data_IF_752917560313
#
_entry.id   IF_752917560313
#
_cell.length_a   1.000
_cell.length_b   1.000
_cell.length_c   1.000
_cell.angle_alpha   90.00
_cell.angle_beta   90.00
_cell.angle_gamma   90.00
#
_symmetry.space_group_name_H-M   'P 1'
#
loop_
_entity.id
_entity.type
_entity.pdbx_description
1 polymer ?
#
# COMPACT_ATOMS: atom_id res chain seq x y z
N UNK A 1 37.91 59.07 -14.82
CA UNK A 1 38.19 59.32 -16.53
C UNK A 1 39.11 57.72 -16.32
N UNK A 2 38.78 56.46 -16.64
CA UNK A 2 37.93 55.42 -17.37
C UNK A 2 37.85 54.28 -17.19
N UNK A 3 37.05 53.01 -17.32
CA UNK A 3 36.05 52.06 -17.83
C UNK A 3 36.95 50.44 -17.64
N UNK A 4 37.01 49.65 -17.26
CA UNK A 4 36.11 48.32 -17.76
C UNK A 4 37.20 48.18 -19.10
N UNK A 5 36.83 46.86 -19.24
CA UNK A 5 36.48 45.49 -18.74
C UNK A 5 36.34 44.31 -20.29
N UNK A 6 36.61 43.31 -19.23
CA UNK A 6 36.46 42.08 -20.46
C UNK A 6 37.36 41.49 -21.65
N UNK A 7 37.41 40.06 -21.61
CA UNK A 7 37.60 39.66 -22.57
C UNK A 7 36.90 37.44 -22.37
N UNK A 8 36.09 37.43 -23.64
CA UNK A 8 35.22 36.45 -23.79
C UNK A 8 36.32 34.67 -24.58
N UNK A 9 35.58 34.03 -24.03
CA UNK A 9 36.52 32.88 -25.45
C UNK A 9 34.57 32.34 -25.74
N UNK A 10 34.73 31.60 -27.24
CA UNK A 10 33.75 31.17 -27.56
C UNK A 10 34.31 29.80 -28.05
N UNK A 11 32.74 28.63 -28.07
CA UNK A 11 32.49 27.80 -28.40
C UNK A 11 33.05 26.90 -29.62
N UNK A 12 33.34 25.68 -30.00
CA UNK A 12 32.08 25.24 -31.16
C UNK A 12 31.76 23.73 -30.72
N UNK A 13 30.90 24.21 -31.05
CA UNK A 13 29.92 22.54 -31.75
C UNK A 13 30.18 21.36 -31.94
N UNK A 14 29.61 20.07 -31.88
CA UNK A 14 29.30 18.71 -31.96
C UNK A 14 28.21 18.28 -32.67
N UNK A 15 28.28 18.34 -33.82
CA UNK A 15 27.65 17.40 -34.76
C UNK A 15 27.92 15.76 -34.84
N UNK A 16 26.51 15.33 -34.82
CA UNK A 16 26.54 13.86 -35.25
C UNK A 16 27.58 13.05 -35.94
N UNK A 17 27.53 11.74 -34.88
CA UNK A 17 28.37 10.09 -36.11
C UNK A 17 28.00 8.98 -35.67
N UNK A 18 26.96 8.69 -36.88
CA UNK A 18 26.52 6.67 -36.84
C UNK A 18 27.47 5.66 -36.95
N UNK A 19 27.38 5.15 -36.28
CA UNK A 19 27.99 3.24 -36.69
C UNK A 19 27.25 2.61 -36.87
N UNK A 20 26.87 2.26 -37.52
CA UNK A 20 26.22 0.74 -37.67
C UNK A 20 27.66 -0.20 -37.71
N UNK A 21 27.45 -1.47 -36.74
CA UNK A 21 27.96 -2.66 -36.46
C UNK A 21 27.59 -3.78 -37.66
N UNK A 22 28.80 -4.77 -37.81
CA UNK A 22 28.55 -5.70 -39.03
C UNK A 22 28.74 -7.03 -38.22
N UNK A 23 28.35 -7.69 -38.70
CA UNK A 23 27.99 -9.12 -37.84
C UNK A 23 28.95 -10.13 -38.56
N UNK A 24 30.18 -10.49 -37.92
CA UNK A 24 30.00 -12.16 -38.22
C UNK A 24 31.56 -12.82 -37.68
N UNK A 25 31.34 -13.85 -36.62
CA UNK A 25 32.48 -14.78 -36.25
C UNK A 25 32.01 -15.32 -35.33
N UNK A 26 32.45 -16.64 -34.96
CA UNK A 26 31.90 -17.78 -34.43
C UNK A 26 31.58 -18.51 -32.71
N UNK A 27 30.58 -18.31 -32.29
CA UNK A 27 30.71 -18.59 -31.32
C UNK A 27 31.08 -19.97 -30.61
N UNK A 28 32.17 -19.74 -29.62
CA UNK A 28 32.78 -21.47 -28.38
C UNK A 28 31.66 -21.38 -27.56
N UNK A 29 31.42 -22.35 -27.42
CA UNK A 29 30.19 -22.95 -26.56
C UNK A 29 31.36 -23.40 -24.85
N UNK A 30 30.38 -23.02 -24.20
CA UNK A 30 31.09 -23.25 -22.59
C UNK A 30 29.46 -23.55 -21.53
N UNK A 31 29.97 -24.10 -20.48
CA UNK A 31 28.96 -24.83 -19.91
C UNK A 31 27.89 -24.10 -19.11
N UNK A 32 26.12 -24.95 -19.20
CA UNK A 32 25.17 -24.53 -18.76
C UNK A 32 25.08 -23.41 -17.28
N UNK A 33 24.05 -22.85 -17.12
CA UNK A 33 23.54 -22.21 -15.58
C UNK A 33 23.18 -20.77 -16.07
N UNK A 34 22.42 -20.46 -16.04
CA UNK A 34 21.43 -19.21 -15.17
C UNK A 34 20.47 -18.42 -16.44
N UNK A 35 19.38 -18.71 -16.13
CA UNK A 35 18.51 -17.53 -17.28
C UNK A 35 17.88 -17.06 -16.10
N UNK A 36 18.43 -15.42 -16.36
CA UNK A 36 17.27 -14.39 -16.36
C UNK A 36 16.65 -14.15 -17.42
N UNK A 37 15.52 -13.62 -17.45
CA UNK A 37 14.45 -13.28 -18.35
C UNK A 37 14.03 -11.89 -18.06
N UNK A 38 15.10 -11.05 -18.60
CA UNK A 38 14.50 -9.43 -18.17
C UNK A 38 13.39 -9.42 -19.65
N UNK A 39 12.30 -8.15 -18.76
CA UNK A 39 10.96 -7.65 -19.56
C UNK A 39 11.58 -6.59 -20.85
N UNK A 40 11.04 -7.83 -21.89
CA UNK A 40 11.23 -6.71 -23.46
C UNK A 40 10.52 -7.89 -24.46
N UNK A 41 9.19 -8.27 -24.66
CA UNK A 41 8.46 -9.42 -24.91
C UNK A 41 6.95 -9.15 -25.38
N UNK A 42 6.28 -8.18 -25.14
CA UNK A 42 4.80 -7.90 -24.74
C UNK A 42 4.53 -6.85 -26.33
N UNK A 43 4.65 -6.36 -27.36
CA UNK A 43 3.74 -5.97 -28.35
C UNK A 43 4.01 -6.74 -29.50
N UNK A 44 2.09 -6.69 -29.37
CA UNK A 44 1.39 -7.95 -30.04
C UNK A 44 -0.18 -7.36 -30.21
N UNK A 45 -0.31 -5.86 -30.79
CA UNK A 45 -1.67 -5.93 -31.39
C UNK A 45 -1.91 -6.59 -32.79
N UNK A 46 -3.49 -6.86 -31.96
CA UNK A 46 -4.30 -6.88 -32.95
C UNK A 46 -6.15 -6.58 -32.57
N UNK A 47 -6.14 -5.23 -33.36
CA UNK A 47 -7.65 -4.84 -33.58
C UNK A 47 -8.48 -5.66 -34.37
N UNK A 48 -10.04 -6.03 -34.20
CA UNK A 48 -10.76 -6.26 -34.20
C UNK A 48 -12.16 -5.03 -33.64
N UNK A 49 -12.44 -4.70 -34.62
CA UNK A 49 -13.13 -3.15 -34.68
C UNK A 49 -14.68 -3.58 -34.20
N UNK A 50 -15.14 -2.57 -33.69
CA UNK A 50 -16.93 -2.28 -33.85
C UNK A 50 -16.99 -1.88 -34.87
N UNK A 51 -18.70 -2.20 -35.58
CA UNK A 51 -19.52 -1.74 -36.17
C UNK A 51 -20.96 -2.94 -35.97
N UNK A 52 -21.54 -2.80 -35.50
CA UNK A 52 -22.65 -1.65 -35.44
C UNK A 52 -23.54 -2.12 -36.62
N UNK A 53 -25.38 -2.52 -36.39
CA UNK A 53 -26.38 -2.46 -36.60
C UNK A 53 -27.46 -3.12 -35.85
N UNK A 54 -28.70 -2.27 -36.11
CA UNK A 54 -30.42 -3.46 -36.59
C UNK A 54 -31.02 -4.10 -35.41
N UNK A 55 -32.18 -3.24 -34.96
CA UNK A 55 -33.59 -3.05 -34.41
C UNK A 55 -33.28 -4.80 -34.79
N UNK A 56 -34.62 -4.65 -33.94
CA UNK A 56 -35.52 -6.25 -33.94
C UNK A 56 -36.42 -6.56 -33.07
N UNK A 57 -37.71 -6.52 -33.03
CA UNK A 57 -38.29 -7.27 -32.04
C UNK A 57 -39.00 -8.49 -31.65
N UNK A 58 -39.49 -8.83 -30.38
CA UNK A 58 -39.79 -9.78 -30.44
C UNK A 58 -39.73 -11.09 -30.50
N UNK A 59 -40.35 -12.32 -29.44
CA UNK A 59 -40.38 -13.57 -29.47
C UNK A 59 -40.73 -14.77 -28.77
N UNK A 60 -40.87 -14.94 -27.20
CA UNK A 60 -41.21 -16.41 -26.93
C UNK A 60 -39.95 -17.67 -26.62
N UNK A 61 -40.14 -17.67 -25.35
CA UNK A 61 -39.88 -19.07 -24.61
C UNK A 61 -40.13 -20.22 -25.37
N UNK A 62 -38.41 -20.53 -24.90
CA UNK A 62 -38.65 -22.63 -25.18
C UNK A 62 -37.76 -22.86 -23.90
N UNK A 63 -38.62 -23.74 -23.34
CA UNK A 63 -37.52 -24.61 -21.97
C UNK A 63 -36.80 -25.22 -22.63
N UNK A 64 -35.91 -25.17 -22.31
CA UNK A 64 -34.56 -26.55 -22.37
C UNK A 64 -34.02 -27.17 -21.00
N UNK A 65 -34.28 -28.74 -21.17
CA UNK A 65 -34.24 -29.48 -20.13
C UNK A 65 -33.00 -29.60 -19.09
N UNK A 66 -33.35 -29.38 -18.17
CA UNK A 66 -32.07 -29.97 -16.75
C UNK A 66 -31.32 -31.21 -17.14
N UNK A 67 -30.20 -31.46 -17.90
CA UNK A 67 -29.95 -32.43 -17.33
C UNK A 67 -29.31 -32.82 -15.96
N UNK A 68 -29.44 -33.52 -14.75
CA UNK A 68 -28.84 -34.16 -14.12
C UNK A 68 -27.99 -34.68 -14.19
N UNK A 69 -26.90 -34.55 -13.85
CA UNK A 69 -25.35 -35.22 -14.06
C UNK A 69 -25.25 -36.04 -12.42
N UNK A 70 -25.51 -37.42 -12.49
CA UNK A 70 -25.36 -38.24 -10.81
C UNK A 70 -23.88 -37.96 -10.96
N UNK A 71 -23.52 -37.87 -9.62
CA UNK A 71 -21.84 -38.27 -9.51
C UNK A 71 -22.29 -39.58 -8.51
N UNK A 72 -21.04 -40.37 -9.53
CA UNK A 72 -21.07 -41.67 -9.04
C UNK A 72 -20.33 -42.72 -7.60
N UNK A 73 -19.66 -41.36 -7.41
CA UNK A 73 -18.68 -41.69 -5.96
C UNK A 73 -19.01 -40.56 -4.86
N UNK A 74 -20.23 -41.43 -3.89
CA UNK A 74 -20.91 -41.17 -2.76
C UNK A 74 -20.30 -42.46 -1.83
N UNK A 75 -19.66 -42.30 -0.87
CA UNK A 75 -19.75 -43.75 0.07
C UNK A 75 -18.78 -43.07 1.22
N UNK A 76 -19.75 -43.47 2.50
CA UNK A 76 -20.02 -42.92 3.53
C UNK A 76 -19.15 -42.34 4.62
N UNK A 77 -19.38 -40.71 5.35
CA UNK A 77 -19.20 -40.50 6.45
C UNK A 77 -17.91 -41.10 7.61
N UNK A 78 -16.95 -40.35 7.50
CA UNK A 78 -16.78 -39.89 8.64
C UNK A 78 -17.00 -38.83 9.85
N UNK A 79 -17.51 -38.81 10.72
CA UNK A 79 -17.77 -37.95 11.90
C UNK A 79 -17.22 -36.96 11.77
N UNK A 80 -17.25 -35.85 11.99
CA UNK A 80 -16.60 -34.22 12.29
C UNK A 80 -17.67 -34.24 12.69
N UNK A 81 -17.36 -33.64 14.40
CA UNK A 81 -18.15 -33.05 15.59
C UNK A 81 -18.40 -31.45 15.33
N UNK A 82 -19.08 -31.15 14.47
CA UNK A 82 -19.45 -29.84 14.35
C UNK A 82 -20.24 -28.97 16.14
N UNK A 83 -19.56 -28.58 16.65
CA UNK A 83 -20.17 -27.42 17.55
C UNK A 83 -20.60 -26.44 17.39
N UNK A 84 -21.98 -26.36 18.85
CA UNK A 84 -22.62 -25.69 18.15
C UNK A 84 -22.18 -24.30 18.25
N UNK A 85 -22.09 -23.72 17.21
CA UNK A 85 -21.88 -21.87 16.84
C UNK A 85 -23.06 -21.10 17.96
N UNK A 86 -22.52 -21.05 19.22
CA UNK A 86 -22.65 -19.57 20.00
C UNK A 86 -23.00 -18.55 19.24
N UNK A 87 -24.09 -17.82 18.83
CA UNK A 87 -24.23 -16.36 18.62
C UNK A 87 -24.08 -15.35 20.01
N UNK A 88 -22.18 -15.56 19.80
CA UNK A 88 -22.43 -14.31 21.02
C UNK A 88 -23.00 -13.00 20.48
N UNK A 89 -23.74 -12.40 21.39
CA UNK A 89 -24.26 -11.03 20.78
C UNK A 89 -23.65 -9.77 21.28
N UNK A 90 -23.51 -8.97 20.13
CA UNK A 90 -22.86 -7.67 20.44
C UNK A 90 -22.26 -7.50 21.71
N UNK A 91 -20.84 -7.08 21.92
CA UNK A 91 -20.38 -6.46 22.86
C UNK A 91 -18.86 -5.61 22.85
N UNK A 92 -18.36 -5.47 21.09
CA UNK A 92 -17.00 -5.18 20.85
C UNK A 92 -16.79 -3.84 20.01
N UNK A 93 -18.44 -3.05 19.69
CA UNK A 93 -18.03 -1.75 19.16
C UNK A 93 -18.02 -0.93 20.35
N UNK A 94 -17.76 -0.75 21.33
CA UNK A 94 -17.25 0.38 22.40
C UNK A 94 -16.13 0.69 22.71
N UNK A 95 -14.65 0.18 22.31
CA UNK A 95 -13.38 0.04 22.12
C UNK A 95 -13.44 1.27 21.25
N UNK A 96 -13.98 0.81 20.12
CA UNK A 96 -13.84 1.50 18.97
C UNK A 96 -13.80 2.92 18.47
N UNK A 97 -15.41 3.17 19.46
CA UNK A 97 -15.66 4.65 19.55
C UNK A 97 -14.65 5.47 20.21
N UNK A 98 -13.60 5.28 21.30
CA UNK A 98 -12.71 6.14 21.97
C UNK A 98 -11.86 6.24 20.98
N UNK A 99 -11.58 5.21 19.88
CA UNK A 99 -9.87 6.02 18.56
C UNK A 99 -10.12 7.43 18.51
N UNK A 100 -9.62 8.18 18.72
CA UNK A 100 -9.71 10.01 18.00
C UNK A 100 -9.40 9.86 16.54
N UNK A 101 -8.71 8.78 15.79
CA UNK A 101 -8.79 8.76 14.80
C UNK A 101 -10.42 8.83 13.89
N UNK A 102 -11.20 7.54 14.49
CA UNK A 102 -12.44 7.79 13.91
C UNK A 102 -13.22 8.87 14.52
N UNK A 103 -13.49 8.96 15.32
CA UNK A 103 -13.77 10.85 15.27
C UNK A 103 -13.47 11.64 14.37
N UNK A 104 -12.03 12.14 14.29
CA UNK A 104 -11.68 13.52 13.25
C UNK A 104 -12.32 12.94 12.00
N UNK A 105 -12.57 11.75 11.16
CA UNK A 105 -13.00 11.30 10.26
C UNK A 105 -14.71 12.71 9.81
N UNK A 106 -15.43 12.33 10.50
CA UNK A 106 -16.72 12.85 10.32
C UNK A 106 -16.73 14.69 10.83
N UNK A 107 -15.78 15.25 11.67
CA UNK A 107 -15.56 16.64 12.36
C UNK A 107 -14.67 17.13 11.39
N UNK A 108 -13.77 16.47 10.68
CA UNK A 108 -12.55 16.97 9.62
C UNK A 108 -13.14 17.66 8.14
N UNK A 109 -14.97 17.49 8.36
CA UNK A 109 -15.80 17.75 6.72
C UNK A 109 -16.29 19.35 6.81
N UNK A 110 -15.64 19.98 7.85
CA UNK A 110 -16.05 21.61 7.84
C UNK A 110 -15.92 23.04 8.55
N UNK A 111 -14.48 22.93 8.55
CA UNK A 111 -13.91 24.04 8.60
C UNK A 111 -13.13 24.71 7.20
N UNK A 112 -13.80 25.54 7.16
CA UNK A 112 -12.84 26.50 5.82
C UNK A 112 -11.60 27.22 6.09
N UNK A 113 -10.75 27.23 5.81
CA UNK A 113 -9.52 27.44 6.42
C UNK A 113 -9.08 29.50 6.68
N UNK A 114 -9.91 30.08 6.19
CA UNK A 114 -9.85 31.25 6.26
C UNK A 114 -10.22 31.85 7.59
N UNK A 115 -11.21 30.65 8.25
CA UNK A 115 -11.98 31.35 9.60
C UNK A 115 -10.96 31.40 10.86
N UNK A 116 -9.71 30.16 10.69
CA UNK A 116 -8.40 29.96 12.02
C UNK A 116 -7.64 30.93 11.66
N UNK A 117 -7.83 32.35 12.39
CA UNK A 117 -6.49 33.19 12.75
C UNK A 117 -7.31 33.46 13.74
N UNK A 118 -7.17 33.23 15.49
CA UNK A 118 -7.51 33.58 16.34
C UNK A 118 -6.57 32.48 17.36
N UNK A 119 -5.39 32.75 18.12
CA UNK A 119 -4.68 32.25 19.38
C UNK A 119 -5.28 30.88 19.48
N UNK A 120 -3.97 30.78 19.81
CA UNK A 120 -3.62 28.78 20.46
C UNK A 120 -2.11 29.41 20.87
N UNK A 121 -2.14 29.56 22.59
CA UNK A 121 -1.16 29.67 23.23
C UNK A 121 -1.10 28.53 23.64
N UNK A 122 -0.13 27.23 23.89
CA UNK A 122 -0.20 26.36 24.41
C UNK A 122 1.16 25.40 24.04
N UNK A 123 2.32 25.97 25.05
CA UNK A 123 2.86 25.14 25.68
C UNK A 123 4.09 24.37 25.01
N UNK A 124 5.53 24.97 25.14
CA UNK A 124 6.67 24.08 24.59
C UNK A 124 6.96 22.97 24.54
N UNK A 125 6.61 21.53 23.80
CA UNK A 125 6.81 20.51 23.80
C UNK A 125 7.91 20.49 22.41
N UNK A 126 9.08 19.88 22.89
CA UNK A 126 10.40 20.29 22.16
C UNK A 126 10.00 19.90 20.57
N UNK A 127 10.15 20.87 20.01
CA UNK A 127 9.67 20.73 17.92
C UNK A 127 11.25 20.94 17.35
N UNK A 128 12.19 20.03 18.06
CA UNK A 128 13.55 20.20 17.45
C UNK A 128 12.92 19.44 15.74
N UNK A 129 12.15 18.87 15.33
CA UNK A 129 12.33 18.26 14.24
C UNK A 129 11.49 18.32 13.30
N UNK A 130 10.35 19.60 13.29
CA UNK A 130 8.90 19.82 12.51
C UNK A 130 9.98 20.58 11.45
N UNK A 131 9.77 20.64 9.97
CA UNK A 131 9.74 20.94 8.72
C UNK A 131 9.19 22.05 8.73
N UNK A 132 9.30 23.39 9.12
CA UNK A 132 8.23 24.87 8.95
C UNK A 132 6.95 24.25 8.12
N UNK A 133 5.52 24.52 8.14
CA UNK A 133 4.95 24.61 6.96
C UNK A 133 5.39 25.88 5.94
N UNK A 134 5.31 25.28 4.94
CA UNK A 134 5.27 25.73 3.27
C UNK A 134 4.16 26.70 2.98
N UNK A 135 4.32 28.28 2.80
CA UNK A 135 3.28 28.48 2.12
C UNK A 135 2.12 27.74 1.46
N UNK A 136 1.68 27.66 1.31
CA UNK A 136 0.35 27.15 0.46
C UNK A 136 0.06 27.87 -0.71
N UNK A 137 -0.22 27.34 -1.75
CA UNK A 137 -0.40 27.51 -2.86
C UNK A 137 -1.97 27.66 -3.21
N UNK A 138 -2.09 28.81 -3.19
CA UNK A 138 -4.04 29.15 -3.32
C UNK A 138 -4.40 29.21 -4.83
N UNK A 139 -3.83 28.24 -5.69
CA UNK A 139 -4.02 28.54 -7.18
C UNK A 139 -4.86 26.86 -6.84
N UNK A 140 -4.93 26.12 -6.13
CA UNK A 140 -5.27 24.93 -6.08
C UNK A 140 -5.85 24.99 -4.81
N UNK A 141 -7.11 23.83 -4.59
CA UNK A 141 -7.77 23.79 -3.58
C UNK A 141 -7.34 23.18 -2.10
N UNK A 142 -7.04 23.31 -1.09
CA UNK A 142 -6.48 22.45 0.23
C UNK A 142 -6.50 21.02 -0.41
N UNK A 143 -5.23 20.90 0.06
CA UNK A 143 -4.87 19.61 -0.72
C UNK A 143 -5.75 18.37 -2.14
N UNK A 144 -5.27 19.93 -3.10
CA UNK A 144 -5.47 19.89 -4.36
C UNK A 144 -7.28 19.03 -4.87
N UNK A 145 -7.74 17.86 -4.71
CA UNK A 145 -8.77 17.61 -4.73
C UNK A 145 -9.80 18.33 -4.29
N UNK A 146 -10.82 18.72 -5.13
CA UNK A 146 -12.01 19.54 -5.10
C UNK A 146 -12.93 18.97 -4.18
N UNK A 147 -14.50 19.22 -3.32
CA UNK A 147 -14.86 19.27 -2.07
C UNK A 147 -15.55 18.06 -2.38
N UNK A 148 -16.23 17.98 -3.76
CA UNK A 148 -17.30 16.55 -3.84
C UNK A 148 -16.08 15.56 -3.90
N UNK A 149 -15.13 15.72 -4.84
CA UNK A 149 -14.24 13.96 -4.93
C UNK A 149 -13.92 13.69 -3.27
N UNK A 150 -13.52 14.69 -2.41
CA UNK A 150 -13.11 14.69 -1.23
C UNK A 150 -14.28 13.71 -0.31
N UNK A 151 -16.09 14.54 -0.59
CA UNK A 151 -17.01 14.00 -0.22
C UNK A 151 -17.38 12.93 -0.27
N UNK A 152 -17.09 12.32 -1.55
CA UNK A 152 -17.32 10.82 -1.58
C UNK A 152 -16.51 10.00 -1.43
N UNK A 153 -14.82 10.21 -1.59
CA UNK A 153 -14.22 9.44 -0.81
C UNK A 153 -14.34 9.27 0.85
N UNK A 154 -14.72 10.19 1.49
CA UNK A 154 -14.83 9.85 2.77
C UNK A 154 -16.23 9.43 3.06
N UNK A 155 -17.24 9.33 2.28
CA UNK A 155 -18.01 8.45 2.41
C UNK A 155 -17.80 6.86 2.43
N UNK A 156 -16.92 6.31 1.14
CA UNK A 156 -16.59 5.72 1.01
C UNK A 156 -15.53 4.90 1.75
N UNK A 157 -14.87 5.82 2.97
CA UNK A 157 -13.78 5.55 3.66
C UNK A 157 -14.89 5.19 4.76
N UNK A 158 -16.04 5.84 5.28
CA UNK A 158 -16.47 5.50 6.14
C UNK A 158 -17.54 4.34 6.29
N UNK A 159 -18.02 3.66 5.48
CA UNK A 159 -18.30 2.29 4.76
C UNK A 159 -16.98 1.46 5.00
N UNK A 160 -15.79 1.87 4.41
CA UNK A 160 -14.55 0.93 4.63
C UNK A 160 -14.50 0.31 6.01
N UNK A 161 -14.40 1.60 7.32
CA UNK A 161 -14.59 1.27 8.18
C UNK A 161 -15.57 0.52 8.88
N UNK A 162 -16.78 0.30 8.55
CA UNK A 162 -17.84 0.00 8.84
C UNK A 162 -17.89 -1.64 8.38
N UNK A 163 -17.01 -1.74 7.46
CA UNK A 163 -17.18 -3.04 6.88
C UNK A 163 -16.15 -3.49 6.89
N UNK A 164 -14.99 -3.99 7.87
CA UNK A 164 -13.33 -3.75 7.55
C UNK A 164 -12.89 -4.98 6.61
N UNK A 165 -12.31 -4.66 5.97
CA UNK A 165 -11.23 -5.88 5.05
C UNK A 165 -11.92 -5.44 3.92
N UNK A 166 -13.39 -5.47 3.78
CA UNK A 166 -13.90 -5.11 2.21
C UNK A 166 -13.89 -3.68 1.08
N UNK A 167 -13.51 -4.26 0.06
CA UNK A 167 -13.06 -3.32 -0.79
C UNK A 167 -14.28 -2.88 -1.57
N UNK A 168 -14.37 -1.44 -1.07
CA UNK A 168 -15.53 -0.22 -1.41
C UNK A 168 -15.12 0.27 -2.61
N UNK A 169 -16.30 0.19 -4.03
CA UNK A 169 -15.49 1.18 -5.00
C UNK A 169 -15.72 2.60 -4.67
N UNK A 170 -14.88 3.38 -5.24
CA UNK A 170 -15.09 4.55 -5.00
C UNK A 170 -14.70 5.57 -6.62
N UNK A 171 -15.42 6.82 -6.72
CA UNK A 171 -15.04 6.90 -8.60
C UNK A 171 -13.52 8.06 -8.10
N UNK A 172 -12.76 6.72 -8.16
CA UNK A 172 -11.39 7.79 -8.11
C UNK A 172 -10.56 8.83 -9.25
N UNK A 173 -10.11 9.60 -9.33
CA UNK A 173 -9.82 10.82 -10.28
C UNK A 173 -8.81 10.48 -10.44
N UNK A 174 -7.80 11.40 -11.76
CA UNK A 174 -6.37 11.10 -12.25
C UNK A 174 -5.80 12.18 -11.27
N UNK A 175 -4.38 12.05 -10.87
CA UNK A 175 -3.94 12.31 -9.82
C UNK A 175 -2.61 13.03 -11.17
N UNK A 176 -1.69 14.28 -10.71
CA UNK A 176 -0.63 14.63 -11.07
C UNK A 176 0.55 13.57 -10.67
N UNK A 177 0.45 12.22 -11.04
CA UNK A 177 1.15 10.93 -10.84
C UNK A 177 0.57 10.19 -11.46
N UNK A 178 1.59 9.81 -12.44
CA UNK A 178 0.73 8.09 -12.96
C UNK A 178 0.08 7.44 -12.45
N UNK A 179 -0.91 6.72 -12.92
CA UNK A 179 -1.71 4.98 -12.11
C UNK A 179 -0.33 4.06 -12.17
N UNK A 180 -0.37 3.78 -10.56
CA UNK A 180 0.49 2.77 -10.39
C UNK A 180 1.92 3.37 -9.27
N UNK A 181 2.04 4.87 -9.10
CA UNK A 181 2.69 5.38 -8.17
C UNK A 181 1.95 6.09 -7.24
N UNK A 182 0.96 5.32 -6.54
CA UNK A 182 0.61 5.75 -5.28
C UNK A 182 -0.92 6.82 -5.50
N UNK A 183 -1.36 6.68 -6.70
CA UNK A 183 -2.60 7.53 -6.57
C UNK A 183 -3.96 7.64 -5.77
N UNK A 184 -3.91 6.41 -5.22
CA UNK A 184 -4.91 5.71 -4.27
C UNK A 184 -4.70 6.76 -2.63
N UNK A 185 -3.48 6.04 -2.47
CA UNK A 185 -2.71 6.65 -1.21
C UNK A 185 -3.36 8.63 -1.27
N UNK A 186 -2.87 9.16 -2.00
CA UNK A 186 -2.98 10.45 -2.43
C UNK A 186 -3.98 10.67 -2.00
N UNK A 187 -4.99 10.49 -2.80
CA UNK A 187 -6.34 10.63 -3.30
C UNK A 187 -6.84 10.58 -1.26
N UNK A 188 -6.67 9.17 -1.11
CA UNK A 188 -6.88 9.22 0.70
C UNK A 188 -6.63 9.85 1.72
N UNK A 189 -5.12 10.49 1.41
CA UNK A 189 -4.14 11.38 2.70
C UNK A 189 -5.02 12.98 2.33
N UNK A 190 -5.32 13.56 0.63
CA UNK A 190 -6.09 14.77 0.45
C UNK A 190 -7.67 14.78 0.97
N UNK A 191 -8.09 13.54 1.38
CA UNK A 191 -9.16 13.57 1.50
C UNK A 191 -9.29 13.52 3.27
N UNK A 192 -8.38 12.99 3.90
CA UNK A 192 -8.92 13.01 5.31
C UNK A 192 -7.82 14.24 6.21
N UNK A 193 -6.83 14.56 5.43
CA UNK A 193 -5.89 15.87 6.30
C UNK A 193 -6.60 16.80 6.55
N UNK A 194 -6.32 17.61 7.19
CA UNK A 194 -6.70 18.88 7.90
C UNK A 194 -5.58 19.67 8.13
N UNK A 195 -5.55 21.03 8.43
CA UNK A 195 -4.82 21.93 7.86
C UNK A 195 -3.39 21.55 9.71
N UNK A 196 -3.78 20.83 10.97
CA UNK A 196 -2.94 20.95 12.01
C UNK A 196 -2.45 19.68 11.61
N UNK A 197 -2.66 18.79 10.82
CA UNK A 197 -1.71 17.55 10.47
C UNK A 197 -0.50 17.61 10.30
N UNK A 198 0.18 16.94 10.92
CA UNK A 198 1.58 16.47 10.89
C UNK A 198 1.94 15.39 9.69
N UNK A 199 2.20 15.69 8.49
CA UNK A 199 2.34 14.75 7.35
C UNK A 199 3.47 13.79 7.42
N UNK A 200 3.79 12.51 7.56
CA UNK A 200 4.87 11.74 7.29
C UNK A 200 4.52 10.70 5.60
N UNK A 201 5.99 10.66 5.00
CA UNK A 201 5.47 10.04 3.89
C UNK A 201 6.90 8.69 3.54
N UNK A 202 6.61 7.78 3.74
CA UNK A 202 7.68 6.89 3.41
C UNK A 202 7.56 5.90 2.30
N UNK A 203 8.24 5.31 1.67
CA UNK A 203 8.34 4.60 0.61
C UNK A 203 9.19 3.50 0.53
N UNK A 204 9.21 1.99 0.35
CA UNK A 204 10.13 1.03 0.87
C UNK A 204 10.62 1.33 2.59
N UNK A 205 10.23 2.22 3.36
CA UNK A 205 10.55 2.68 4.67
C UNK A 205 11.26 4.04 4.82
N UNK A 206 11.42 4.48 3.94
CA UNK A 206 12.57 5.70 4.10
C UNK A 206 11.67 6.40 3.43
N UNK A 207 12.05 8.12 4.25
CA UNK A 207 11.49 9.02 3.51
C UNK A 207 11.87 10.04 2.33
N UNK A 208 13.36 9.28 1.98
CA UNK A 208 13.79 10.32 1.00
C UNK A 208 13.84 9.86 -0.40
N UNK A 209 13.43 8.75 -0.07
CA UNK A 209 13.05 7.92 -1.28
C UNK A 209 11.98 8.76 -2.59
N UNK A 210 12.62 8.65 -3.97
CA UNK A 210 11.93 9.73 -5.02
C UNK A 210 10.65 10.19 -4.64
N UNK A 211 9.71 8.90 -4.70
CA UNK A 211 8.66 9.03 -4.70
C UNK A 211 7.87 9.36 -3.10
N UNK A 212 8.88 9.30 -2.06
CA UNK A 212 7.99 9.72 -0.77
C UNK A 212 8.72 11.38 -0.55
N UNK A 213 9.32 11.63 -1.13
CA UNK A 213 9.83 12.85 -1.64
C UNK A 213 8.82 13.93 -2.48
N UNK A 214 8.54 13.05 -3.19
CA UNK A 214 7.58 14.17 -4.68
C UNK A 214 6.71 14.01 -3.72
N UNK A 215 6.09 13.00 -3.36
CA UNK A 215 4.29 13.15 -2.66
C UNK A 215 4.71 14.27 -1.50
N UNK A 216 5.46 14.18 -0.23
CA UNK A 216 5.58 14.83 0.72
C UNK A 216 5.64 16.63 0.67
N UNK A 217 6.47 16.82 -0.76
CA UNK A 217 6.12 18.11 -1.41
C UNK A 217 5.29 18.57 -1.95
N UNK A 218 4.43 17.42 -3.18
CA UNK A 218 3.37 17.62 -3.50
C UNK A 218 1.77 18.16 -2.02
N UNK A 219 1.83 17.61 -0.71
CA UNK A 219 1.15 17.89 0.27
C UNK A 219 1.53 19.56 0.95
N UNK A 220 2.94 19.62 0.93
CA UNK A 220 3.19 20.93 1.97
C UNK A 220 3.25 21.53 1.00
N UNK A 221 3.07 21.86 -0.45
CA UNK A 221 2.80 22.72 -1.32
C UNK A 221 1.35 23.04 -1.52
N UNK A 222 0.18 21.89 -1.47
CA UNK A 222 -0.83 22.20 -1.85
C UNK A 222 -1.68 22.30 -0.54
N UNK A 223 -1.39 21.82 0.43
CA UNK A 223 -1.76 21.98 1.84
C UNK A 223 -1.57 23.14 2.96
N UNK A 224 0.16 23.33 2.72
CA UNK A 224 0.59 24.03 3.72
C UNK A 224 0.96 23.18 4.96
N UNK A 225 0.58 21.86 5.12
CA UNK A 225 1.13 21.62 6.14
C UNK A 225 2.69 21.10 6.46
N UNK A 226 2.41 21.12 8.56
CA UNK A 226 3.37 20.59 8.38
C UNK A 226 3.95 19.06 8.58
N UNK A 227 5.54 18.60 8.42
CA UNK A 227 5.86 17.24 7.66
C UNK A 227 6.85 16.93 8.96
N UNK A 228 7.04 15.54 8.57
CA UNK A 228 7.96 15.37 9.97
C UNK A 228 8.71 13.68 9.20
N UNK A 229 9.76 13.55 9.55
CA UNK A 229 10.32 12.25 9.78
C UNK A 229 10.05 11.44 10.49
N UNK A 230 9.88 11.70 11.70
CA UNK A 230 9.66 11.01 13.09
C UNK A 230 8.11 10.70 13.59
N UNK A 231 8.15 9.15 13.46
CA UNK A 231 6.77 8.31 13.22
C UNK A 231 6.08 8.48 14.63
N UNK A 232 6.42 9.21 15.70
CA UNK A 232 5.77 9.71 17.10
C UNK A 232 5.40 10.97 16.95
N UNK A 233 5.92 11.84 15.67
CA UNK A 233 5.46 13.10 15.37
C UNK A 233 4.06 13.17 14.43
N UNK A 234 3.80 12.29 13.74
CA UNK A 234 3.32 12.22 12.50
C UNK A 234 1.52 11.53 13.13
N UNK A 235 0.77 12.84 12.55
CA UNK A 235 -0.95 12.90 12.84
C UNK A 235 -1.13 11.84 11.32
N UNK A 236 -0.73 11.81 10.54
CA UNK A 236 -1.01 10.94 9.20
C UNK A 236 0.00 10.58 8.72
N UNK A 237 0.55 9.17 8.35
CA UNK A 237 1.47 8.41 7.74
C UNK A 237 1.22 7.90 6.52
N UNK A 238 1.58 8.38 5.39
CA UNK A 238 1.51 7.61 4.06
C UNK A 238 2.52 6.91 3.62
N UNK A 239 2.31 5.79 3.20
CA UNK A 239 3.37 4.84 3.58
C UNK A 239 3.65 3.73 2.06
N UNK A 240 4.49 2.94 1.20
CA UNK A 240 4.18 2.34 0.26
C UNK A 240 5.27 1.21 0.74
N UNK A 241 4.79 -0.04 0.85
CA UNK A 241 5.41 -1.25 1.35
C UNK A 241 6.21 -1.49 2.76
N UNK A 242 6.00 -0.80 3.54
CA UNK A 242 6.15 -0.39 4.62
C UNK A 242 5.33 -0.17 6.00
N UNK A 243 5.12 -0.93 7.29
CA UNK A 243 5.08 -0.13 8.49
C UNK A 243 5.92 -0.25 9.45
N UNK A 244 6.04 1.44 9.63
CA UNK A 244 7.34 1.31 11.05
C UNK A 244 7.37 0.49 12.10
N UNK A 245 8.29 0.30 12.35
CA UNK A 245 8.96 -0.52 12.99
C UNK A 245 8.77 0.65 14.49
N UNK A 246 8.62 1.43 14.55
CA UNK A 246 7.89 2.41 16.01
C UNK A 246 6.60 2.32 15.99
N UNK A 247 6.05 1.33 17.28
CA UNK A 247 4.67 1.23 17.48
C UNK A 247 4.07 2.58 17.02
N UNK A 248 2.43 2.12 16.98
CA UNK A 248 1.66 3.02 16.18
C UNK A 248 1.03 4.09 17.53
N UNK A 249 0.59 4.83 17.11
CA UNK A 249 -0.77 5.30 19.05
C UNK A 249 -1.69 5.67 18.38
N UNK A 250 -3.20 6.00 19.12
CA UNK A 250 -4.41 6.07 19.12
C UNK A 250 -4.91 6.86 17.94
N UNK A 251 -3.93 8.11 17.93
CA UNK A 251 -4.21 9.06 16.76
C UNK A 251 -3.74 9.41 15.44
N UNK A 252 -3.22 8.12 15.30
CA UNK A 252 -2.92 8.55 14.02
C UNK A 252 -3.19 7.51 13.06
N UNK A 253 -3.37 8.32 11.88
CA UNK A 253 -3.97 7.41 10.62
C UNK A 253 -2.77 6.70 9.45
N UNK A 254 -2.62 5.56 9.18
CA UNK A 254 -1.92 5.19 8.14
C UNK A 254 -2.55 4.70 7.20
N UNK A 255 -2.26 5.24 5.85
CA UNK A 255 -2.55 5.54 4.58
C UNK A 255 -1.75 4.37 3.57
N UNK A 256 -1.73 3.22 3.15
CA UNK A 256 -1.32 2.53 2.53
C UNK A 256 -1.72 2.73 0.84
N UNK A 257 -0.60 2.94 0.33
CA UNK A 257 -0.66 2.66 -1.38
C UNK A 257 -0.65 1.17 -2.01
N UNK A 258 -1.73 1.29 -2.39
CA UNK A 258 -2.08 -0.43 -3.16
C UNK A 258 -1.92 -0.39 -4.47
N UNK A 259 -1.53 -1.65 -5.12
CA UNK A 259 -1.32 -1.43 -6.57
C UNK A 259 -2.91 -3.04 -6.83
N UNK A 260 -2.92 -3.57 -6.22
CA UNK A 260 -3.79 -4.82 -6.64
C UNK A 260 -4.10 -4.86 -4.71
N UNK A 261 -6.12 -4.36 -5.19
CA UNK A 261 -6.54 -4.00 -3.79
C UNK A 261 -7.31 -6.23 -3.35
N UNK A 262 -7.46 -6.71 -4.25
CA UNK A 262 -8.07 -8.15 -4.57
C UNK A 262 -6.85 -8.97 -4.39
N UNK A 263 -7.20 -9.46 -3.04
CA UNK A 263 -5.93 -10.38 -2.82
C UNK A 263 -6.39 -12.22 -3.61
N UNK A 264 -7.39 -12.50 -4.35
CA UNK A 264 -7.62 -13.35 -5.26
C UNK A 264 -7.18 -13.32 -6.41
N UNK A 265 -6.59 -11.77 -6.49
CA UNK A 265 -6.33 -12.08 -8.11
C UNK A 265 -5.67 -12.93 -8.91
N UNK A 266 -4.61 -13.07 -8.53
CA UNK A 266 -4.12 -13.84 -8.73
C UNK A 266 -4.42 -15.37 -9.55
N UNK A 267 -5.44 -15.60 -8.75
CA UNK A 267 -6.25 -17.20 -8.32
C UNK A 267 -7.30 -16.95 -9.73
N UNK A 268 -8.09 -15.78 -9.27
CA UNK A 268 -8.84 -15.23 -10.43
C UNK A 268 -9.23 -14.00 -10.98
N UNK A 269 -8.51 -13.54 -12.26
CA UNK A 269 -8.46 -12.79 -12.59
C UNK A 269 -9.67 -11.90 -12.93
N UNK A 270 -10.72 -12.85 -12.87
CA UNK A 270 -12.12 -11.48 -13.26
C UNK A 270 -12.98 -11.14 -11.71
N UNK A 271 -13.24 -9.85 -12.03
CA UNK A 271 -13.74 -9.12 -10.93
C UNK A 271 -15.08 -9.56 -10.40
N UNK A 272 -15.86 -9.94 -11.17
CA UNK A 272 -16.95 -10.36 -11.52
C UNK A 272 -17.24 -11.61 -10.75
N UNK A 273 -16.15 -12.30 -10.52
CA UNK A 273 -15.78 -13.93 -9.86
C UNK A 273 -15.68 -13.62 -8.35
N UNK A 274 -14.49 -13.09 -8.17
CA UNK A 274 -14.08 -12.66 -7.18
C UNK A 274 -14.76 -11.64 -5.92
N UNK A 275 -15.73 -10.77 -6.64
CA UNK A 275 -16.72 -10.27 -5.60
C UNK A 275 -17.50 -11.22 -5.18
N UNK A 276 -18.43 -12.30 -5.71
CA UNK A 276 -18.73 -13.47 -6.07
C UNK A 276 -18.60 -14.00 -4.67
N UNK A 277 -17.12 -14.43 -4.59
CA UNK A 277 -16.42 -15.45 -4.05
C UNK A 277 -16.59 -14.47 -2.40
N UNK A 278 -15.94 -13.13 -2.56
CA UNK A 278 -16.24 -12.04 -1.71
C UNK A 278 -17.75 -12.33 -0.49
N UNK A 279 -18.70 -12.31 -1.22
CA UNK A 279 -20.40 -11.75 -0.66
C UNK A 279 -20.49 -13.34 -0.55
N UNK A 280 -19.84 -14.41 -0.82
CA UNK A 280 -20.42 -16.07 -0.46
C UNK A 280 -19.02 -16.39 0.78
N UNK A 281 -18.22 -15.92 1.14
CA UNK A 281 -17.19 -16.15 2.12
C UNK A 281 -16.22 -17.52 1.38
N UNK A 282 -16.42 -17.52 0.34
CA UNK A 282 -15.60 -18.78 -0.93
C UNK A 282 -14.09 -18.61 -0.52
N UNK A 283 -13.51 -18.30 0.57
CA UNK A 283 -12.35 -18.41 0.61
C UNK A 283 -11.25 -19.21 0.53
N UNK A 284 -11.85 -20.61 0.04
CA UNK A 284 -11.17 -22.02 0.09
C UNK A 284 -10.04 -21.84 -1.16
N UNK A 285 -10.57 -21.37 -2.38
CA UNK A 285 -9.17 -21.61 -3.13
C UNK A 285 -7.96 -20.64 -2.44
N UNK A 286 -7.88 -19.86 -1.91
CA UNK A 286 -6.80 -19.26 -0.99
C UNK A 286 -5.93 -20.04 -0.61
N UNK A 287 -6.76 -20.89 0.81
CA UNK A 287 -5.98 -22.13 1.09
C UNK A 287 -5.30 -23.13 0.33
N UNK A 288 -5.98 -23.52 -0.64
CA UNK A 288 -5.43 -24.57 -1.75
C UNK A 288 -3.95 -24.01 -2.47
N UNK A 289 -4.50 -22.36 -2.82
CA UNK A 289 -2.92 -21.46 -3.41
C UNK A 289 -2.49 -21.64 -2.30
N UNK A 290 -2.19 -21.43 -1.25
CA UNK A 290 -1.12 -21.86 -0.04
C UNK A 290 -0.43 -23.03 0.32
N UNK A 291 -1.30 -24.03 0.29
CA UNK A 291 -1.29 -25.18 0.74
C UNK A 291 -0.20 -26.23 -1.18
N UNK A 292 -0.47 -25.65 -2.17
CA UNK A 292 0.73 -26.03 -3.18
C UNK A 292 2.10 -25.07 -3.16
N UNK A 293 1.94 -24.00 -2.96
CA UNK A 293 2.90 -23.54 -2.10
C UNK A 293 3.82 -24.30 -1.38
N UNK A 294 3.27 -25.07 -0.58
CA UNK A 294 3.72 -25.87 0.88
C UNK A 294 4.51 -26.90 -0.06
N UNK A 295 3.27 -27.55 -0.97
CA UNK A 295 3.87 -29.03 -1.24
C UNK A 295 4.81 -28.96 -2.32
N UNK A 296 5.20 -27.79 -3.13
CA UNK A 296 6.47 -27.19 -4.52
C UNK A 296 7.44 -27.19 -3.34
N UNK A 297 7.16 -26.25 -2.39
CA UNK A 297 8.84 -25.31 -2.30
C UNK A 297 9.11 -25.91 -1.00
N UNK A 298 8.03 -26.64 0.02
CA UNK A 298 8.25 -26.69 1.73
C UNK A 298 8.12 -25.80 2.74
N UNK A 299 7.63 -24.63 1.97
CA UNK A 299 7.21 -23.53 2.85
C UNK A 299 6.73 -22.33 1.52
N UNK A 300 5.52 -21.26 2.17
CA UNK A 300 4.81 -20.66 1.57
C UNK A 300 5.39 -19.76 0.73
N UNK A 301 5.14 -19.77 -0.52
CA UNK A 301 6.56 -18.93 -1.38
C UNK A 301 6.18 -17.71 -1.40
N UNK A 302 5.01 -16.74 -1.05
CA UNK A 302 4.51 -16.05 -1.02
C UNK A 302 5.19 -14.67 0.75
N UNK A 303 5.84 -14.14 -0.33
CA UNK A 303 7.15 -13.37 0.87
C UNK A 303 6.38 -11.81 1.28
N UNK A 304 5.71 -10.79 0.51
CA UNK A 304 4.95 -9.47 1.02
C UNK A 304 3.78 -9.78 0.34
N UNK A 305 2.27 -8.67 0.17
CA UNK A 305 1.69 -8.99 0.44
C UNK A 305 0.36 -10.18 0.62
N UNK A 306 0.80 -10.63 1.87
CA UNK A 306 0.61 -11.65 2.19
C UNK A 306 -0.76 -11.46 2.60
N UNK A 307 -1.74 -12.77 2.27
CA UNK A 307 -3.29 -12.49 2.64
C UNK A 307 -3.46 -12.80 3.73
N UNK A 308 -4.19 -11.47 4.61
CA UNK A 308 -4.79 -11.77 6.17
C UNK A 308 -6.02 -11.69 6.11
N UNK A 309 -7.12 -12.71 7.40
CA UNK A 309 -8.31 -12.57 7.36
C UNK A 309 -8.65 -11.21 8.45
N UNK A 310 -9.26 -10.35 8.20
CA UNK A 310 -9.88 -9.37 8.80
C UNK A 310 -11.15 -9.46 9.41
N UNK A 311 -11.28 -9.13 10.92
CA UNK A 311 -12.36 -9.35 11.61
C UNK A 311 -13.18 -10.93 11.51
N UNK A 312 -12.48 -11.61 11.32
CA UNK A 312 -12.93 -13.10 11.40
C UNK A 312 -14.07 -13.07 10.29
N UNK A 313 -13.70 -12.62 9.04
CA UNK A 313 -14.46 -12.72 7.90
C UNK A 313 -14.21 -12.01 6.61
N UNK A 314 -13.13 -10.94 6.01
CA UNK A 314 -12.86 -10.79 4.90
C UNK A 314 -11.32 -11.29 4.81
N UNK A 315 -11.04 -11.82 3.85
CA UNK A 315 -9.81 -12.03 3.36
C UNK A 315 -9.45 -10.51 2.53
N UNK A 316 -8.22 -9.95 3.21
CA UNK A 316 -7.87 -8.72 2.40
C UNK A 316 -5.99 -8.96 2.14
N UNK A 317 -6.36 -8.06 0.61
CA UNK A 317 -4.41 -7.81 0.68
C UNK A 317 -4.01 -6.48 1.35
N UNK A 318 -3.19 -7.21 1.96
CA UNK A 318 -2.50 -5.94 3.44
C UNK A 318 -1.62 -4.83 2.64
N UNK A 319 -1.95 -4.68 1.48
CA UNK A 319 -0.96 -3.70 0.63
C UNK A 319 0.55 -4.59 0.77
N UNK A 320 1.09 -4.37 -0.73
CA UNK A 320 2.88 -5.09 -0.73
C UNK A 320 3.84 -4.60 0.03
N UNK A 321 3.23 -4.33 1.79
CA UNK A 321 3.87 -4.60 2.49
C UNK A 321 4.73 -5.88 2.82
N UNK A 322 6.18 -6.29 3.44
CA UNK A 322 6.30 -7.67 3.61
C UNK A 322 5.87 -8.20 4.62
N UNK A 323 5.71 -9.78 4.89
CA UNK A 323 4.75 -11.02 5.70
C UNK A 323 5.13 -10.22 6.91
N UNK A 324 6.51 -10.15 7.67
CA UNK A 324 7.30 -9.65 8.31
C UNK A 324 6.52 -8.37 8.96
N UNK A 325 5.77 -7.37 8.10
CA UNK A 325 4.95 -6.43 9.13
C UNK A 325 3.06 -6.97 9.39
N UNK A 326 3.21 -7.42 8.27
CA UNK A 326 1.75 -8.10 8.74
C UNK A 326 1.42 -8.58 10.35
N UNK A 327 1.98 -9.17 11.38
CA UNK A 327 1.62 -8.85 13.06
C UNK A 327 1.58 -7.49 13.50
N UNK A 328 1.58 -6.15 12.79
CA UNK A 328 1.80 -5.09 13.23
C UNK A 328 0.64 -4.49 12.88
N UNK A 329 -0.48 -5.48 11.86
CA UNK A 329 -1.94 -5.47 11.86
C UNK A 329 -2.78 -5.40 12.70
N UNK A 330 -2.28 -6.25 13.35
CA UNK A 330 -3.49 -7.22 14.45
C UNK A 330 -3.44 -6.04 15.62
N UNK A 331 -4.93 -5.77 16.12
CA UNK A 331 -4.72 -5.26 17.62
C UNK A 331 -4.18 -3.94 17.46
N UNK A 332 -3.79 -3.29 16.30
CA UNK A 332 -3.29 -1.99 16.32
C UNK A 332 -4.19 -0.55 16.26
N UNK A 333 -3.62 0.39 17.40
CA UNK A 333 -4.51 1.44 17.94
C UNK A 333 -4.85 2.53 16.90
N UNK A 334 -3.44 2.15 15.90
CA UNK A 334 -3.84 3.50 15.00
C UNK A 334 -5.22 2.81 13.76
N UNK A 335 -5.63 3.83 12.77
CA UNK A 335 -6.37 4.00 12.05
C UNK A 335 -5.54 3.50 10.61
N UNK A 336 -5.90 2.12 10.39
CA UNK A 336 -5.12 1.54 8.58
C UNK A 336 -6.05 1.92 7.50
N UNK A 337 -6.42 3.03 6.51
CA UNK A 337 -6.96 3.27 5.56
C UNK A 337 -5.49 2.39 4.06
N UNK A 338 -6.66 1.65 3.07
CA UNK A 338 -5.56 0.98 2.21
C UNK A 338 -6.62 2.11 0.56
N UNK A 339 -5.40 2.45 0.02
CA UNK A 339 -6.14 3.26 -1.18
C UNK A 339 -5.23 2.68 -2.41
N UNK A 340 -6.21 1.83 -3.65
CA UNK A 340 -6.29 1.70 -5.02
C UNK A 340 -6.70 2.55 -5.84
N UNK A 341 -6.06 3.51 -6.40
CA UNK A 341 -6.06 4.46 -7.21
C UNK A 341 -6.74 4.01 -8.72
N UNK A 342 -5.65 3.01 -9.19
CA UNK A 342 -6.22 2.47 -10.53
C UNK A 342 -7.45 1.39 -10.70
N UNK A 343 -7.34 0.61 -9.16
CA UNK A 343 -8.29 -0.31 -9.22
C UNK A 343 -9.98 -0.13 -8.41
N UNK A 344 -9.59 1.69 -8.69
CA UNK A 344 -10.85 2.34 -7.74
C UNK A 344 -11.61 1.76 -6.66
N UNK A 345 -10.79 1.29 -6.06
CA UNK A 345 -11.46 0.55 -4.16
C UNK A 345 -10.35 1.42 -3.48
N UNK A 346 -11.04 1.74 -2.06
CA UNK A 346 -10.52 1.55 -0.24
C UNK A 346 -11.32 0.67 0.48
N UNK A 347 -10.23 0.25 1.19
CA UNK A 347 -10.56 -0.11 2.32
C UNK A 347 -10.00 0.35 3.40
N UNK A 348 -10.49 -0.59 4.88
CA UNK A 348 -10.01 -0.12 6.10
C UNK A 348 -9.71 -1.59 6.77
N UNK A 349 -9.21 -1.00 7.97
CA UNK A 349 -8.45 -2.05 8.99
C UNK A 349 -8.99 -0.63 10.22
N UNK A 350 -10.07 -0.36 10.64
CA UNK A 350 -10.63 -0.40 12.47
C UNK A 350 -9.37 0.10 13.25
N UNK A 351 -8.75 0.98 13.86
CA UNK A 351 -8.18 0.54 15.53
C UNK A 351 -8.69 -1.05 16.18
N UNK A 352 -8.01 -1.49 16.64
CA UNK A 352 -8.18 -2.74 17.60
C UNK A 352 -9.30 -3.89 17.45
N UNK A 353 -8.85 -4.04 15.84
CA UNK A 353 -9.49 -4.61 15.02
C UNK A 353 -8.78 -5.85 14.60
N UNK A 354 -8.85 -7.04 14.70
CA UNK A 354 -8.30 -8.73 15.09
C UNK A 354 -7.93 -8.65 13.55
N UNK A 355 -6.60 -9.33 12.72
CA UNK A 355 -5.99 -9.62 11.76
C UNK A 355 -5.40 -10.46 12.01
N UNK A 356 -5.69 -11.70 11.02
CA UNK A 356 -4.78 -12.79 10.88
C UNK A 356 -4.20 -12.93 10.03
N UNK A 357 -3.07 -13.21 9.68
CA UNK A 357 -2.43 -13.94 8.49
C UNK A 357 -2.74 -15.20 8.08
N UNK A 358 -3.10 -15.88 6.72
CA UNK A 358 -3.61 -17.13 6.40
C UNK A 358 -2.70 -18.01 6.88
N UNK A 359 -2.68 -18.94 7.41
CA UNK A 359 -1.91 -20.20 7.63
C UNK A 359 -2.37 -21.54 7.80
N UNK A 360 -1.45 -22.62 8.39
CA UNK A 360 -2.35 -23.49 8.62
C UNK A 360 -2.13 -24.71 9.84
N UNK A 361 -2.27 -25.26 10.77
CA UNK A 361 -2.13 -25.49 11.86
C UNK A 361 -0.56 -26.48 11.80
N UNK A 362 -0.46 -27.03 11.21
CA UNK A 362 0.93 -28.25 10.60
C UNK A 362 2.09 -26.85 10.17
N UNK A 363 1.66 -25.59 9.47
CA UNK A 363 2.65 -25.03 8.93
C UNK A 363 2.39 -23.51 9.34
N UNK A 364 2.49 -23.11 10.47
CA UNK A 364 2.18 -21.75 11.01
C UNK A 364 2.52 -20.53 10.14
N UNK A 365 2.36 -19.44 10.39
CA UNK A 365 2.89 -18.33 9.74
C UNK A 365 4.23 -17.38 10.35
N UNK A 366 5.17 -17.42 9.60
CA UNK A 366 6.64 -17.25 9.92
C UNK A 366 6.90 -15.56 9.57
N UNK A 367 7.45 -15.20 10.20
CA UNK A 367 8.12 -13.57 9.52
C UNK A 367 9.57 -14.30 8.90
N UNK A 368 10.38 -12.89 8.30
CA UNK A 368 11.31 -12.96 8.05
C UNK A 368 12.38 -12.87 9.07
N UNK A 369 13.44 -13.34 8.92
CA UNK A 369 14.58 -13.43 9.80
C UNK A 369 16.10 -12.85 8.93
N UNK A 370 16.72 -12.60 9.60
CA UNK A 370 18.51 -12.44 8.93
C UNK A 370 19.19 -12.90 9.95
N UNK A 371 20.44 -13.79 9.49
CA UNK A 371 21.72 -13.90 10.69
C UNK A 371 22.01 -12.67 11.12
N UNK A 372 22.52 -11.44 9.97
CA UNK A 372 22.95 -10.24 9.69
C UNK A 372 22.13 -9.51 11.10
N UNK A 373 22.67 -8.17 11.47
CA UNK A 373 22.35 -7.25 12.00
C UNK A 373 22.17 -6.06 11.30
N UNK A 374 21.79 -4.67 11.30
CA UNK A 374 22.05 -3.70 10.65
C UNK A 374 23.14 -3.04 10.98
N UNK A 375 23.94 -2.76 9.82
CA UNK A 375 25.58 -2.25 10.26
C UNK A 375 25.45 -0.92 10.91
N UNK A 376 24.50 -0.11 10.48
CA UNK A 376 24.63 1.45 11.10
C UNK A 376 24.43 0.75 12.67
N UNK A 377 22.91 0.56 12.91
CA UNK A 377 22.41 0.89 14.49
C UNK A 377 22.49 -0.62 15.14
N UNK A 378 23.13 -1.63 14.73
CA UNK A 378 23.09 -2.78 15.44
C UNK A 378 21.56 -3.65 15.69
N UNK A 379 20.42 -3.21 15.37
CA UNK A 379 19.30 -3.79 15.15
C UNK A 379 19.25 -5.16 14.80
N UNK A 380 18.50 -6.10 15.48
CA UNK A 380 18.33 -7.43 14.83
C UNK A 380 16.54 -7.93 14.72
N UNK A 381 16.30 -6.85 15.51
CA UNK A 381 14.34 -6.73 15.53
C UNK A 381 13.67 -5.88 14.20
N UNK A 382 14.50 -5.71 12.96
CA UNK A 382 14.13 -4.72 12.22
C UNK A 382 13.76 -5.17 11.12
N UNK A 383 13.17 -5.09 10.09
CA UNK A 383 13.02 -5.38 8.44
C UNK A 383 14.52 -4.85 8.00
N UNK A 384 14.97 -5.35 7.28
CA UNK A 384 16.76 -5.18 6.89
C UNK A 384 16.42 -5.01 5.19
N UNK A 385 17.10 -4.09 4.82
CA UNK A 385 17.50 -3.95 3.16
C UNK A 385 19.01 -4.44 2.72
N UNK A 386 18.94 -5.27 1.95
CA UNK A 386 20.13 -5.48 1.23
C UNK A 386 21.19 -4.49 0.18
N UNK A 387 22.29 -4.41 0.65
CA UNK A 387 23.03 -3.39 -0.03
C UNK A 387 24.13 -4.11 -0.69
N UNK A 388 24.25 -3.89 -2.01
CA UNK A 388 25.55 -4.75 -2.73
C UNK A 388 26.56 -3.45 -3.08
N UNK A 389 27.70 -3.90 -2.24
CA UNK A 389 28.73 -2.55 -2.06
C UNK A 389 29.68 -2.41 -2.78
N UNK A 390 29.66 -3.84 -3.87
CA UNK A 390 30.53 -3.77 -5.24
C UNK A 390 30.25 -5.01 -5.59
N UNK A 391 31.55 -4.58 -7.45
CA UNK A 391 30.98 -6.04 -8.24
C UNK A 391 31.33 -7.50 -8.03
N UNK A 392 32.31 -7.38 -6.89
CA UNK A 392 32.47 -8.99 -6.17
C UNK A 392 31.39 -9.39 -5.41
N UNK A 393 30.43 -9.02 -4.95
CA UNK A 393 29.47 -9.40 -4.42
C UNK A 393 28.87 -9.09 -3.10
N UNK A 394 29.81 -8.25 -2.49
CA UNK A 394 30.12 -8.25 -1.27
C UNK A 394 28.83 -7.38 -0.48
N UNK A 395 27.78 -7.81 0.03
CA UNK A 395 26.69 -7.64 0.79
C UNK A 395 26.79 -6.52 1.86
N UNK A 396 25.81 -5.62 2.13
CA UNK A 396 25.38 -5.02 3.80
C UNK A 396 24.27 -4.74 3.92
N UNK A 397 23.49 -5.09 5.38
CA UNK A 397 22.25 -5.35 5.96
C UNK A 397 22.18 -4.17 6.51
N UNK A 398 20.88 -3.19 6.19
CA UNK A 398 20.67 -1.75 7.02
C UNK A 398 19.23 -1.71 7.38
N UNK A 399 18.65 -1.02 8.31
CA UNK A 399 17.38 -1.06 8.51
C UNK A 399 16.71 -0.14 7.32
N UNK A 400 15.47 -0.74 6.78
CA UNK A 400 14.31 -0.36 5.86
C UNK A 400 13.54 0.99 6.16
N UNK A 401 13.63 0.84 7.14
CA UNK A 401 13.19 1.93 8.16
C UNK A 401 13.95 2.95 8.96
N UNK A 402 14.58 4.35 8.10
CA UNK A 402 15.05 5.19 8.21
C UNK A 402 15.17 6.23 9.61
N UNK A 403 13.85 6.52 10.03
CA UNK A 403 13.75 7.15 11.20
C UNK A 403 14.03 5.66 11.73
N UNK A 404 13.53 5.06 12.76
CA UNK A 404 13.96 3.85 13.82
C UNK A 404 15.39 3.75 13.78
N UNK A 405 16.04 3.26 12.82
CA UNK A 405 17.29 3.33 12.46
C UNK A 405 18.26 4.72 12.84
N UNK A 406 18.03 5.55 13.01
CA UNK A 406 18.26 7.28 13.43
C UNK A 406 17.73 7.74 14.43
N UNK A 407 17.30 7.03 15.15
CA UNK A 407 16.67 7.04 16.33
C UNK A 407 17.81 6.05 17.31
N UNK A 408 17.88 4.78 16.84
CA UNK A 408 18.49 3.74 17.50
C UNK A 408 20.21 3.99 17.18
N UNK A 409 20.49 4.87 16.66
CA UNK A 409 21.97 5.30 16.46
C UNK A 409 22.45 6.79 17.48
N UNK A 410 21.66 7.45 17.28
CA UNK A 410 21.52 8.46 18.17
C UNK A 410 21.73 8.15 19.65
N UNK A 411 20.40 7.22 20.31
CA UNK A 411 20.42 6.62 21.48
C UNK A 411 21.88 6.10 21.83
N UNK A 412 22.36 5.23 20.89
CA UNK A 412 23.97 4.41 21.12
C UNK A 412 25.12 5.74 21.18
N UNK A 413 25.00 6.20 20.61
CA UNK A 413 25.85 7.39 20.50
C UNK A 413 25.91 8.36 21.77
N UNK A 414 24.70 8.59 22.46
CA UNK A 414 24.38 9.36 24.07
C UNK A 414 24.84 8.31 24.65
N UNK A 415 24.93 6.86 24.68
CA UNK A 415 24.75 5.93 25.70
C UNK A 415 26.64 5.92 25.83
N UNK A 416 27.79 6.48 24.89
CA UNK A 416 28.76 6.29 24.79
C UNK A 416 29.29 7.66 25.77
#
# INVERSE_FOLDING_TARGET
MDRAGGAGLSHPDWRHRNHRMRNDQPVRRLGHCACAVHAWLWSGLRQCRAQGDGHGVGGSLAACRRVQRRNPFASPAGRVRAGPLRQRRGGRFRFALEAAALRGLSVRAGADPQTAQTHCDRGERAMSSLKPPVERDTAYNFAYLDEQTKRMIRRGLLKAVAIPGYQVPFGGREMPLPYGWGTGGMQLTAAILGAEDVLKVIDQGADDTTNAVSIRRFFARTAGVATTERTPEATVIQTRHRIPETPLHADQIMVYQVPIPEPLRFIEPSETETRTMHALDDYGVMHVKLYEDIATFGHIATSYAYPVMVDERYVMDPSPIPKFDNPKLDMSPALMLFGAGREKRLYAVPPFTRVVSLDFEDHPFEVQRWEQCCAICGSHDSFLDELILDDAGTQSFVCSDTDYCAQRASQQENAR
#
